data_IF_764380388759
#
_entry.id   IF_764380388759
#
_cell.length_a   1.000
_cell.length_b   1.000
_cell.length_c   1.000
_cell.angle_alpha   90.00
_cell.angle_beta   90.00
_cell.angle_gamma   90.00
#
_symmetry.space_group_name_H-M   'P 1'
#
loop_
_entity.id
_entity.type
_entity.pdbx_description
1 polymer ?
#
# COMPACT_ATOMS: atom_id res chain seq x y z
N UNK A 1 6.31 22.84 8.33
CA UNK A 1 5.42 23.26 9.48
C UNK A 1 6.10 22.82 11.27
N UNK A 2 5.74 21.18 11.48
CA UNK A 2 6.50 21.01 12.34
C UNK A 2 7.65 21.45 12.92
N UNK A 3 8.52 21.16 11.74
CA UNK A 3 10.18 21.51 11.91
C UNK A 3 10.36 23.18 12.20
N UNK A 4 9.53 23.75 10.97
CA UNK A 4 9.54 25.00 11.47
C UNK A 4 9.39 25.46 12.53
N UNK A 5 8.17 25.21 13.17
CA UNK A 5 7.61 25.41 14.62
C UNK A 5 9.07 24.81 15.51
N UNK A 6 9.37 23.50 15.70
CA UNK A 6 10.41 23.57 16.73
C UNK A 6 11.52 24.41 15.91
N UNK A 7 12.35 24.73 14.95
CA UNK A 7 13.02 25.66 14.63
C UNK A 7 12.92 26.82 15.49
N UNK A 8 11.67 27.65 14.98
CA UNK A 8 11.50 29.04 15.99
C UNK A 8 11.59 28.54 17.26
N UNK A 9 10.78 27.29 17.80
CA UNK A 9 11.01 27.02 19.21
C UNK A 9 12.25 27.43 19.98
N UNK A 10 13.55 26.59 19.40
CA UNK A 10 14.54 26.85 19.21
C UNK A 10 15.25 28.25 19.41
N UNK A 11 14.99 29.13 19.14
CA UNK A 11 15.36 30.73 18.82
C UNK A 11 14.99 31.30 20.09
N UNK A 12 13.59 31.01 20.79
CA UNK A 12 13.12 31.42 21.74
C UNK A 12 13.31 31.10 23.60
N UNK A 13 13.66 29.34 23.41
CA UNK A 13 13.27 28.46 24.75
C UNK A 13 13.61 27.05 24.11
N UNK A 14 14.58 26.43 24.10
CA UNK A 14 14.61 25.09 24.06
C UNK A 14 14.24 24.66 25.02
N UNK A 15 14.04 24.59 26.44
CA UNK A 15 13.50 24.42 27.50
C UNK A 15 11.53 24.30 27.01
N UNK A 16 11.29 24.61 26.24
CA UNK A 16 9.87 24.37 25.94
C UNK A 16 9.36 23.64 24.61
N UNK A 17 10.50 23.38 24.17
CA UNK A 17 10.43 22.33 23.00
C UNK A 17 9.52 20.95 23.16
N UNK A 18 9.96 20.18 24.08
CA UNK A 18 8.83 19.11 25.25
C UNK A 18 7.47 19.08 24.65
N UNK A 19 7.01 20.84 25.27
CA UNK A 19 5.10 21.08 25.49
C UNK A 19 5.16 21.49 23.62
N UNK A 20 5.99 22.15 23.26
CA UNK A 20 5.55 22.45 21.27
C UNK A 20 5.25 20.74 21.04
N UNK A 21 6.13 20.11 21.00
CA UNK A 21 6.03 18.57 20.47
C UNK A 21 4.99 18.04 20.80
N UNK A 22 4.67 17.91 22.02
CA UNK A 22 3.44 17.40 23.00
C UNK A 22 2.06 17.72 22.27
N UNK A 23 1.99 18.97 22.39
CA UNK A 23 0.15 19.89 21.89
C UNK A 23 0.78 19.53 20.80
N UNK A 24 1.84 19.50 19.87
CA UNK A 24 1.49 19.05 18.00
C UNK A 24 1.21 17.66 17.98
N UNK A 25 1.28 16.58 18.64
CA UNK A 25 0.80 15.32 18.50
C UNK A 25 -0.32 15.54 18.56
N UNK A 26 -0.96 16.01 19.66
CA UNK A 26 -2.24 16.22 20.54
C UNK A 26 -3.43 16.91 19.15
N UNK A 27 -2.74 17.79 18.53
CA UNK A 27 -3.69 18.30 16.99
C UNK A 27 -3.36 17.47 15.85
N UNK A 28 -2.76 16.76 16.03
CA UNK A 28 -2.24 15.60 15.01
C UNK A 28 -2.92 14.60 14.93
N UNK A 29 -3.17 14.15 16.08
CA UNK A 29 -4.76 13.02 16.49
C UNK A 29 -5.62 13.47 16.47
N UNK A 30 -6.04 14.90 16.55
CA UNK A 30 -7.44 15.17 16.91
C UNK A 30 -7.35 15.39 14.67
N UNK A 31 -6.58 15.34 14.26
CA UNK A 31 -6.59 15.73 12.38
C UNK A 31 -6.91 14.30 11.95
N UNK A 32 -5.93 13.58 12.55
CA UNK A 32 -5.74 11.77 11.87
C UNK A 32 -7.51 11.33 12.08
N UNK A 33 -7.56 11.45 13.20
CA UNK A 33 -10.13 11.25 13.47
C UNK A 33 -10.71 11.58 12.52
N UNK A 34 -10.57 13.46 12.30
CA UNK A 34 -11.03 14.38 11.16
C UNK A 34 -10.52 14.23 9.80
N UNK A 35 -9.40 13.45 9.43
CA UNK A 35 -9.09 13.07 8.30
C UNK A 35 -9.77 11.64 7.56
N UNK A 36 -9.86 10.59 8.59
CA UNK A 36 -10.37 9.19 8.26
C UNK A 36 -11.79 9.38 8.32
N UNK A 37 -12.69 10.17 9.15
CA UNK A 37 -14.26 10.28 9.32
C UNK A 37 -14.50 11.36 7.70
N UNK A 38 -13.43 12.35 7.12
CA UNK A 38 -14.20 13.00 5.98
C UNK A 38 -14.06 11.71 4.92
N UNK A 39 -13.02 11.12 4.89
CA UNK A 39 -12.38 10.18 4.20
C UNK A 39 -13.48 8.94 3.77
N UNK A 40 -14.07 8.01 5.11
CA UNK A 40 -14.95 7.65 5.34
C UNK A 40 -16.12 8.63 4.74
N UNK A 41 -16.32 9.33 5.01
CA UNK A 41 -17.97 10.19 4.41
C UNK A 41 -18.04 10.58 3.24
N UNK A 42 -16.72 10.45 2.37
CA UNK A 42 -16.26 10.49 1.10
C UNK A 42 -16.84 9.14 0.17
N UNK A 43 -16.43 8.07 1.04
CA UNK A 43 -16.25 7.09 -0.19
C UNK A 43 -17.77 6.73 0.03
N UNK A 44 -18.90 6.63 1.34
CA UNK A 44 -20.28 6.32 1.57
C UNK A 44 -21.12 7.05 0.64
N UNK A 45 -20.70 8.53 0.18
CA UNK A 45 -20.97 8.72 -0.93
C UNK A 45 -21.11 8.65 -2.38
N UNK A 46 -19.82 8.06 -2.31
CA UNK A 46 -19.37 7.65 -3.46
C UNK A 46 -20.34 6.21 -4.21
N UNK A 47 -20.67 5.26 -3.47
CA UNK A 47 -21.14 4.03 -3.42
C UNK A 47 -22.29 4.52 -3.28
N UNK A 48 -22.98 5.75 -2.75
CA UNK A 48 -23.95 5.60 -2.82
C UNK A 48 -24.78 6.55 -4.37
N UNK A 49 -24.07 7.24 -4.73
CA UNK A 49 -24.36 7.47 -6.18
C UNK A 49 -22.87 7.86 -6.78
N UNK A 50 -22.76 6.64 -7.64
CA UNK A 50 -21.09 7.06 -8.52
C UNK A 50 -21.12 8.35 -9.70
N UNK A 51 -22.04 8.92 -9.86
CA UNK A 51 -22.00 9.19 -11.18
C UNK A 51 -21.48 10.91 -10.49
N UNK A 52 -21.81 11.62 -9.39
CA UNK A 52 -21.37 12.66 -9.04
C UNK A 52 -20.19 12.84 -8.72
N UNK A 53 -18.98 11.56 -8.68
CA UNK A 53 -17.68 11.77 -8.35
C UNK A 53 -16.69 11.20 -9.70
N UNK A 54 -16.36 12.07 -10.73
CA UNK A 54 -15.72 12.10 -11.89
C UNK A 54 -14.21 11.97 -11.60
N UNK A 55 -13.80 11.77 -10.26
CA UNK A 55 -12.40 11.85 -10.38
C UNK A 55 -11.82 11.22 -8.80
N UNK A 56 -13.32 9.82 -8.21
CA UNK A 56 -13.19 9.42 -7.17
C UNK A 56 -11.86 8.53 -6.80
N UNK A 57 -11.18 7.70 -7.96
CA UNK A 57 -10.21 7.12 -7.39
C UNK A 57 -8.89 7.59 -7.78
N UNK A 58 -9.10 8.64 -8.64
CA UNK A 58 -7.93 9.59 -7.96
C UNK A 58 -7.69 10.64 -6.99
N UNK A 59 -8.95 10.32 -6.32
CA UNK A 59 -8.63 11.67 -4.91
C UNK A 59 -8.38 10.48 -4.03
N UNK A 60 -8.62 9.24 -4.05
CA UNK A 60 -8.89 8.19 -3.21
C UNK A 60 -7.00 8.06 -3.22
N UNK A 61 -6.40 7.69 -4.14
CA UNK A 61 -5.23 7.66 -4.52
C UNK A 61 -4.47 8.88 -4.15
N UNK A 62 -4.52 9.86 -3.73
CA UNK A 62 -3.85 11.49 -3.21
C UNK A 62 -3.91 10.80 -1.76
N UNK A 63 -5.40 10.22 -1.53
CA UNK A 63 -5.83 10.25 0.08
C UNK A 63 -4.62 8.89 1.12
N UNK A 64 -4.27 7.94 -0.15
CA UNK A 64 -3.55 7.08 0.10
C UNK A 64 -1.76 7.58 0.30
N UNK A 65 -1.84 8.27 -0.47
CA UNK A 65 -0.25 8.48 -1.10
C UNK A 65 -0.27 9.42 0.54
N UNK A 66 -1.29 10.36 0.75
CA UNK A 66 -0.85 11.12 1.65
C UNK A 66 -0.42 10.70 3.07
N UNK A 67 -1.65 9.67 3.70
CA UNK A 67 -1.33 8.77 4.84
C UNK A 67 -0.11 8.22 4.82
N UNK A 68 0.41 7.78 3.89
CA UNK A 68 1.57 7.28 3.71
C UNK A 68 2.58 7.80 4.17
N UNK A 69 2.82 9.34 3.80
CA UNK A 69 3.83 10.37 3.91
C UNK A 69 3.66 11.08 5.37
N UNK A 70 2.28 10.80 5.95
CA UNK A 70 2.11 11.21 7.27
C UNK A 70 2.38 10.03 7.96
N UNK A 71 2.60 9.13 7.66
CA UNK A 71 3.19 7.73 8.38
C UNK A 71 4.78 7.57 8.94
N UNK A 72 5.58 7.65 7.32
CA UNK A 72 6.55 8.19 7.20
C UNK A 72 7.79 9.68 8.22
N UNK A 73 6.37 10.96 8.34
CA UNK A 73 6.96 11.82 8.45
C UNK A 73 6.75 11.44 10.26
N UNK A 74 6.03 10.90 10.49
CA UNK A 74 5.68 10.25 11.92
C UNK A 74 6.39 9.46 12.40
N UNK A 75 6.96 8.55 11.70
CA UNK A 75 8.89 7.33 11.73
C UNK A 75 9.42 8.89 11.82
N UNK A 76 10.18 9.81 11.22
CA UNK A 76 11.00 10.76 11.31
C UNK A 76 10.89 11.58 12.55
N UNK A 77 9.88 11.55 12.99
CA UNK A 77 9.13 12.70 13.90
C UNK A 77 9.97 11.92 15.60
N UNK A 78 9.21 11.13 15.62
CA UNK A 78 9.45 9.58 16.54
C UNK A 78 11.30 9.51 16.79
N UNK A 79 12.43 9.26 15.61
CA UNK A 79 13.59 8.98 15.46
C UNK A 79 14.43 9.99 16.21
N UNK A 80 13.49 11.45 15.71
CA UNK A 80 14.08 12.97 16.46
C UNK A 80 13.66 13.20 17.67
N UNK A 81 12.65 12.52 18.52
CA UNK A 81 12.24 12.45 19.77
C UNK A 81 13.14 11.70 20.87
N UNK A 82 13.55 10.40 19.85
CA UNK A 82 14.23 9.20 20.86
C UNK A 82 15.45 10.19 20.80
N UNK A 83 15.97 10.69 19.76
CA UNK A 83 17.45 10.52 19.69
C UNK A 83 17.76 12.22 20.37
N UNK A 84 17.13 12.88 20.28
CA UNK A 84 17.02 13.95 21.24
C UNK A 84 17.03 14.13 22.55
N UNK A 85 16.31 12.85 23.09
CA UNK A 85 16.22 13.26 24.44
C UNK A 85 16.35 11.79 24.94
N UNK A 86 17.60 10.94 24.73
CA UNK A 86 18.68 10.25 25.07
C UNK A 86 20.02 11.12 25.71
N UNK A 87 20.67 11.97 25.22
CA UNK A 87 21.32 12.67 25.34
C UNK A 87 21.59 13.02 27.12
N UNK A 88 20.54 12.76 28.03
CA UNK A 88 20.60 13.42 29.35
C UNK A 88 20.62 11.80 30.44
N UNK A 89 20.68 10.69 29.88
CA UNK A 89 20.93 9.43 30.96
C UNK A 89 22.26 8.85 31.22
N UNK A 90 23.24 9.64 30.01
CA UNK A 90 24.41 8.94 30.12
C UNK A 90 25.60 9.75 30.93
N UNK A 91 25.01 10.51 31.30
CA UNK A 91 26.28 11.39 32.33
C UNK A 91 26.83 10.77 33.74
N UNK A 92 27.66 9.91 33.85
CA UNK A 92 28.11 9.35 35.05
C UNK A 92 28.89 11.12 35.67
N UNK A 93 28.50 11.44 36.53
CA UNK A 93 28.86 12.61 37.69
C UNK A 93 28.27 12.69 38.56
N UNK A 94 28.86 12.26 39.96
CA UNK A 94 28.71 12.33 41.46
C UNK A 94 28.85 13.88 42.07
N UNK A 95 28.41 14.17 43.14
CA UNK A 95 27.80 15.23 43.08
C UNK A 95 27.15 16.21 43.05
N UNK A 96 25.86 15.97 44.00
CA UNK A 96 25.02 17.26 44.84
C UNK A 96 24.14 18.09 43.82
N UNK A 97 23.39 17.69 42.91
CA UNK A 97 21.71 18.41 42.94
C UNK A 97 20.90 18.30 41.83
N UNK A 98 19.87 17.38 42.77
CA UNK A 98 18.72 16.94 41.31
C UNK A 98 17.40 17.94 40.88
N UNK A 99 18.41 18.26 39.89
CA UNK A 99 17.78 19.50 38.75
C UNK A 99 17.59 18.58 37.91
N UNK A 100 16.47 17.52 37.56
CA UNK A 100 16.41 16.84 36.30
C UNK A 100 15.38 17.90 35.91
N UNK A 101 15.89 17.47 34.52
CA UNK A 101 15.36 18.51 33.47
C UNK A 101 13.49 17.88 33.58
N UNK A 102 12.95 17.36 34.69
CA UNK A 102 11.25 17.92 34.98
C UNK A 102 11.04 18.73 34.68
N UNK A 103 11.42 20.00 34.66
CA UNK A 103 11.20 21.35 34.24
C UNK A 103 9.76 21.85 33.95
N UNK A 104 9.57 20.98 33.36
CA UNK A 104 7.86 21.01 32.14
C UNK A 104 6.93 19.78 32.37
N UNK A 105 7.42 18.86 32.86
CA UNK A 105 6.75 17.59 33.40
C UNK A 105 6.36 16.59 32.25
N UNK A 106 6.52 17.16 31.19
CA UNK A 106 6.63 15.93 30.07
C UNK A 106 7.21 14.68 29.89
N UNK A 107 6.57 12.98 30.01
CA UNK A 107 7.37 12.08 30.12
C UNK A 107 7.51 11.41 28.79
N UNK A 108 9.00 11.65 28.64
CA UNK A 108 9.18 11.02 27.39
C UNK A 108 8.82 9.98 26.63
N UNK A 109 8.52 8.95 27.63
CA UNK A 109 7.59 7.38 27.38
C UNK A 109 6.42 7.52 26.91
N UNK A 110 6.00 8.99 27.50
CA UNK A 110 3.92 9.56 27.00
C UNK A 110 3.99 9.83 25.60
N UNK A 111 4.94 10.77 25.04
CA UNK A 111 5.08 10.93 23.92
C UNK A 111 5.15 10.36 22.85
N UNK A 112 6.32 9.24 23.28
CA UNK A 112 6.53 8.19 22.38
C UNK A 112 5.18 6.92 22.31
N UNK A 113 4.26 6.95 23.14
CA UNK A 113 2.97 6.35 23.37
C UNK A 113 2.22 7.10 22.01
N UNK A 114 2.25 8.48 22.49
CA UNK A 114 1.13 8.95 21.80
C UNK A 114 1.51 9.26 20.00
N UNK A 115 2.60 9.07 20.23
CA UNK A 115 3.23 9.10 18.75
C UNK A 115 3.33 7.77 18.00
N UNK A 116 3.37 6.72 18.88
CA UNK A 116 2.87 5.45 18.17
C UNK A 116 1.27 5.10 17.88
N UNK A 117 0.38 5.77 19.17
CA UNK A 117 -1.34 6.05 18.60
C UNK A 117 -1.37 6.88 17.31
N UNK A 118 -0.72 7.94 17.20
CA UNK A 118 -0.94 8.61 16.01
C UNK A 118 -0.05 7.42 14.58
N UNK A 119 0.70 7.51 14.92
CA UNK A 119 0.94 5.93 13.25
C UNK A 119 0.33 5.07 13.27
N UNK A 120 0.08 4.37 14.11
CA UNK A 120 -1.55 3.19 13.96
C UNK A 120 -2.69 3.85 13.22
N UNK A 121 -3.31 5.38 14.09
CA UNK A 121 -4.32 5.80 13.11
C UNK A 121 -3.83 6.39 11.97
N UNK A 122 -2.79 6.88 11.31
CA UNK A 122 -2.77 6.78 10.16
C UNK A 122 -2.27 5.63 9.56
N UNK A 123 -1.83 4.16 9.85
CA UNK A 123 -2.00 2.79 9.23
C UNK A 123 -2.82 2.20 9.01
N UNK A 124 -3.75 2.90 9.97
CA UNK A 124 -5.53 2.19 9.89
C UNK A 124 -6.27 2.60 8.75
N UNK A 125 -5.76 4.04 8.74
CA UNK A 125 -6.85 4.91 7.88
C UNK A 125 -6.28 4.43 6.25
N UNK A 126 -4.92 4.24 6.07
CA UNK A 126 -3.88 3.98 4.99
C UNK A 126 -5.07 2.77 4.36
N UNK A 127 -4.86 1.83 4.93
CA UNK A 127 -5.69 0.27 5.29
C UNK A 127 -6.94 0.42 4.95
N UNK A 128 -7.45 1.55 5.07
CA UNK A 128 -9.01 1.53 4.82
C UNK A 128 -9.33 1.95 3.58
N UNK A 129 -8.65 3.11 3.55
CA UNK A 129 -8.24 3.55 1.66
C UNK A 129 -7.70 2.51 0.58
N UNK A 130 -7.13 1.32 0.93
CA UNK A 130 -6.39 0.93 0.04
C UNK A 130 -7.76 0.11 0.34
N UNK A 131 -7.93 -0.85 0.70
CA UNK A 131 -9.71 -1.86 0.91
C UNK A 131 -10.81 -1.17 0.23
N UNK A 132 -10.57 0.28 0.09
CA UNK A 132 -11.60 0.75 -0.30
C UNK A 132 -11.65 0.81 -1.99
N UNK A 133 -10.20 1.01 -2.56
CA UNK A 133 -9.60 1.10 -3.95
C UNK A 133 -10.14 -0.22 -4.63
N UNK A 134 -9.71 -1.59 -3.30
CA UNK A 134 -9.67 -2.57 -4.01
C UNK A 134 -11.23 -2.90 -4.35
N UNK A 135 -12.13 -2.75 -3.54
CA UNK A 135 -13.76 -2.96 -3.02
C UNK A 135 -14.27 -2.24 -4.59
N UNK A 136 -13.75 -0.78 -4.98
CA UNK A 136 -14.22 -0.31 -6.32
C UNK A 136 -13.73 -1.06 -7.57
N UNK A 137 -12.61 -1.46 -7.19
CA UNK A 137 -12.54 -2.63 -8.66
C UNK A 137 -13.45 -3.87 -8.84
N UNK A 138 -13.24 -4.26 -7.48
CA UNK A 138 -14.16 -5.30 -7.20
C UNK A 138 -15.57 -5.56 -8.02
N UNK A 139 -16.02 -4.41 -7.19
CA UNK A 139 -17.85 -4.57 -7.96
C UNK A 139 -17.99 -4.05 -9.16
N UNK A 140 -16.91 -3.32 -9.75
CA UNK A 140 -17.07 -3.65 -10.87
C UNK A 140 -16.82 -4.56 -12.18
N UNK A 141 -15.97 -5.85 -11.29
CA UNK A 141 -15.89 -6.85 -12.15
C UNK A 141 -16.77 -8.30 -11.34
N UNK A 142 -17.38 -7.63 -10.16
CA UNK A 142 -17.78 -8.77 -9.42
C UNK A 142 -19.43 -9.49 -10.30
N UNK A 143 -20.08 -9.27 -11.22
CA UNK A 143 -20.80 -9.17 -12.03
C UNK A 143 -20.46 -10.60 -12.99
N UNK A 144 -19.24 -10.10 -13.47
CA UNK A 144 -18.67 -11.13 -14.34
C UNK A 144 -18.25 -12.04 -13.66
N UNK A 145 -17.45 -12.12 -12.42
CA UNK A 145 -16.77 -13.03 -11.60
C UNK A 145 -18.09 -13.88 -11.18
N UNK A 146 -19.34 -13.58 -10.74
CA UNK A 146 -20.11 -14.41 -10.55
C UNK A 146 -20.85 -15.29 -11.93
N UNK A 147 -20.44 -14.97 -13.05
CA UNK A 147 -20.46 -16.03 -14.14
C UNK A 147 -19.64 -16.85 -14.21
N UNK A 148 -18.58 -16.85 -14.13
CA UNK A 148 -17.44 -17.95 -14.30
C UNK A 148 -18.12 -19.19 -14.53
N UNK A 149 -17.45 -20.53 -14.70
CA UNK A 149 -18.32 -21.63 -14.70
C UNK A 149 -19.75 -21.72 -14.89
N UNK A 150 -20.15 -21.00 -15.89
CA UNK A 150 -21.53 -21.28 -15.92
C UNK A 150 -21.91 -21.49 -17.90
N UNK A 151 -23.45 -21.61 -18.42
CA UNK A 151 -23.29 -21.90 -19.13
C UNK A 151 -23.12 -20.17 -19.86
N UNK A 152 -23.82 -19.70 -19.38
CA UNK A 152 -23.08 -18.29 -20.09
C UNK A 152 -21.49 -17.70 -20.26
N UNK A 153 -20.68 -18.77 -19.46
CA UNK A 153 -19.19 -18.08 -19.74
C UNK A 153 -18.89 -19.37 -20.61
N UNK A 154 -19.28 -20.40 -20.62
CA UNK A 154 -19.15 -21.31 -21.84
C UNK A 154 -19.27 -21.09 -22.96
N UNK A 155 -19.82 -20.05 -23.46
CA UNK A 155 -20.55 -19.59 -24.61
C UNK A 155 -20.03 -18.38 -24.92
N UNK A 156 -19.92 -17.49 -24.29
CA UNK A 156 -19.21 -16.35 -24.59
C UNK A 156 -18.28 -15.76 -23.83
N UNK A 157 -17.33 -14.79 -24.79
CA UNK A 157 -15.96 -14.18 -23.89
C UNK A 157 -16.35 -13.27 -23.16
N UNK A 158 -17.60 -12.25 -23.30
CA UNK A 158 -17.70 -10.94 -23.17
C UNK A 158 -17.04 -10.60 -22.06
N UNK A 159 -17.80 -11.31 -20.61
CA UNK A 159 -17.09 -11.18 -19.41
C UNK A 159 -15.77 -10.99 -19.22
N UNK A 160 -14.95 -12.13 -19.71
CA UNK A 160 -13.76 -12.25 -19.57
C UNK A 160 -12.68 -11.12 -20.17
N UNK A 161 -13.33 -10.38 -21.26
CA UNK A 161 -12.40 -9.65 -22.08
C UNK A 161 -13.04 -8.38 -20.81
N UNK A 162 -14.19 -7.81 -20.73
CA UNK A 162 -14.64 -6.95 -19.80
C UNK A 162 -14.03 -7.12 -18.37
N UNK A 163 -13.54 -7.91 -17.74
CA UNK A 163 -12.72 -8.03 -16.87
C UNK A 163 -11.45 -7.60 -16.82
N UNK A 164 -10.83 -8.15 -17.70
CA UNK A 164 -9.19 -8.03 -18.38
C UNK A 164 -9.02 -6.20 -18.47
N UNK A 165 -9.76 -5.59 -19.84
CA UNK A 165 -10.02 -4.53 -19.81
C UNK A 165 -10.39 -3.55 -18.59
N UNK A 166 -11.07 -4.10 -17.71
CA UNK A 166 -11.42 -2.97 -16.71
C UNK A 166 -10.06 -3.10 -15.20
N UNK A 167 -9.20 -4.40 -15.34
CA UNK A 167 -8.33 -4.28 -14.42
C UNK A 167 -7.09 -3.81 -14.96
N UNK A 168 -6.64 -3.78 -16.74
CA UNK A 168 -5.90 -3.02 -17.07
C UNK A 168 -6.47 -1.06 -16.55
N UNK A 169 -7.52 -1.03 -16.91
CA UNK A 169 -7.61 0.83 -17.00
C UNK A 169 -7.25 0.75 -14.90
N UNK A 170 -7.82 0.07 -14.22
CA UNK A 170 -7.28 0.14 -13.33
C UNK A 170 -6.01 0.02 -12.40
N UNK A 171 -5.02 -0.55 -13.04
CA UNK A 171 -3.66 -0.86 -12.74
C UNK A 171 -2.64 0.69 -13.70
N UNK A 172 -3.18 1.07 -14.45
CA UNK A 172 -3.01 1.69 -15.09
C UNK A 172 -3.24 3.61 -14.40
N UNK A 173 -4.58 3.89 -13.78
CA UNK A 173 -5.15 4.78 -12.90
C UNK A 173 -4.03 4.37 -11.48
N UNK A 174 -3.53 3.18 -11.05
CA UNK A 174 -2.57 2.68 -9.75
C UNK A 174 -1.42 2.55 -9.57
N UNK A 175 -0.73 3.14 -11.18
CA UNK A 175 0.48 3.91 -11.46
C UNK A 175 1.38 4.99 -10.38
N UNK A 176 -0.08 5.60 -10.62
CA UNK A 176 0.23 6.93 -9.54
C UNK A 176 -0.43 6.99 -7.81
N UNK A 177 -0.08 5.52 -7.29
CA UNK A 177 0.37 5.07 -5.84
C UNK A 177 1.31 5.03 -5.55
N UNK A 178 2.25 4.99 -4.24
CA UNK A 178 3.24 4.88 -3.87
C UNK A 178 3.68 3.37 -4.26
N UNK A 179 4.74 3.42 -4.52
CA UNK A 179 5.21 2.15 -4.88
C UNK A 179 4.79 0.65 -4.04
N UNK A 180 5.18 0.37 -2.93
CA UNK A 180 4.78 -0.38 -2.26
C UNK A 180 3.38 -0.68 -1.69
N UNK A 181 2.49 0.25 -1.86
CA UNK A 181 0.92 0.56 -1.97
C UNK A 181 0.80 -0.10 -2.89
N UNK A 182 0.99 0.11 -4.12
CA UNK A 182 0.67 0.11 -5.53
C UNK A 182 0.69 -1.75 -5.56
N UNK A 183 2.04 -2.21 -4.99
CA UNK A 183 2.09 -3.27 -4.90
C UNK A 183 1.56 -4.60 -4.19
N UNK A 184 1.10 -4.17 -2.91
CA UNK A 184 0.25 -4.50 -2.04
C UNK A 184 -1.12 -4.71 -2.88
N UNK A 185 -1.57 -3.70 -3.17
CA UNK A 185 -3.19 -3.67 -3.41
C UNK A 185 -2.93 -4.61 -4.76
N UNK A 186 -2.46 -4.66 -5.38
CA UNK A 186 -2.06 -5.27 -6.84
C UNK A 186 -2.30 -7.06 -6.76
N UNK A 187 -1.13 -7.06 -5.51
CA UNK A 187 -1.09 -8.67 -5.22
C UNK A 187 -2.34 -9.17 -4.67
N UNK A 188 -3.12 -8.22 -4.18
CA UNK A 188 -4.23 -8.77 -3.28
C UNK A 188 -5.57 -8.54 -3.98
N UNK A 189 -5.54 -7.71 -5.20
CA UNK A 189 -6.37 -7.58 -6.32
C UNK A 189 -6.54 -8.90 -7.06
N UNK A 190 -5.45 -9.12 -7.66
CA UNK A 190 -5.30 -10.54 -8.13
C UNK A 190 -5.51 -12.14 -7.47
N UNK A 191 -5.49 -11.61 -6.41
CA UNK A 191 -5.72 -12.98 -5.62
C UNK A 191 -6.93 -13.08 -5.56
N UNK A 192 -7.36 -12.10 -5.14
CA UNK A 192 -9.22 -11.81 -5.09
C UNK A 192 -9.92 -12.26 -5.97
N UNK A 193 -9.14 -11.90 -7.23
CA UNK A 193 -9.60 -12.46 -8.68
C UNK A 193 -9.55 -14.19 -8.89
N UNK A 194 -8.36 -14.55 -8.46
CA UNK A 194 -7.69 -15.79 -8.81
C UNK A 194 -8.88 -16.67 -7.85
N UNK A 195 -9.22 -16.15 -6.22
CA UNK A 195 -9.93 -16.74 -5.50
C UNK A 195 -11.36 -16.81 -5.94
N UNK A 196 -12.16 -15.93 -6.74
CA UNK A 196 -13.23 -16.32 -7.70
C UNK A 196 -13.49 -17.26 -8.20
N UNK A 197 -12.02 -17.42 -9.08
CA UNK A 197 -11.58 -18.78 -9.98
C UNK A 197 -11.78 -20.08 -9.55
N UNK A 198 -11.23 -20.13 -8.76
CA UNK A 198 -11.03 -21.97 -7.83
C UNK A 198 -12.48 -21.66 -6.96
N UNK A 199 -13.05 -20.87 -6.61
CA UNK A 199 -14.56 -21.15 -5.95
C UNK A 199 -14.95 -21.43 -6.89
N UNK A 200 -15.08 -21.02 -7.73
CA UNK A 200 -16.50 -21.32 -9.38
C UNK A 200 -15.83 -22.56 -9.47
N UNK A 201 -14.44 -22.85 -9.11
CA UNK A 201 -14.34 -24.63 -9.96
C UNK A 201 -14.77 -25.79 -9.21
N UNK A 202 -14.43 -25.01 -7.54
CA UNK A 202 -15.03 -26.15 -6.33
C UNK A 202 -16.42 -26.42 -6.56
N UNK A 203 -17.09 -25.30 -6.72
CA UNK A 203 -19.00 -24.82 -6.24
C UNK A 203 -19.64 -25.46 -7.29
N UNK A 204 -19.29 -24.81 -8.90
CA UNK A 204 -20.24 -24.83 -9.77
C UNK A 204 -19.67 -26.31 -10.52
N UNK A 205 -21.04 -26.84 -10.29
CA UNK A 205 -21.33 -28.00 -11.04
C UNK A 205 -21.31 -28.05 -12.69
N UNK A 206 -20.47 -27.67 -13.48
CA UNK A 206 -20.86 -27.24 -14.83
C UNK A 206 -20.88 -28.61 -15.80
N UNK A 207 -22.56 -29.21 -15.91
CA UNK A 207 -22.88 -30.59 -16.82
C UNK A 207 -22.52 -30.29 -18.34
N UNK A 208 -21.39 -30.96 -18.99
CA UNK A 208 -20.99 -30.79 -20.22
C UNK A 208 -21.86 -32.01 -20.93
N UNK A 209 -22.30 -31.89 -21.66
CA UNK A 209 -22.91 -32.58 -22.98
C UNK A 209 -22.37 -33.90 -24.00
N UNK A 210 -21.16 -33.22 -24.68
CA UNK A 210 -20.18 -34.11 -25.23
C UNK A 210 -18.63 -33.62 -25.24
N UNK A 211 -18.13 -34.34 -25.83
CA UNK A 211 -16.54 -33.76 -25.81
C UNK A 211 -16.59 -32.32 -26.20
N UNK A 212 -16.33 -31.87 -27.55
CA UNK A 212 -16.12 -30.47 -27.87
C UNK A 212 -16.60 -29.51 -26.68
N UNK A 213 -17.77 -29.30 -25.87
CA UNK A 213 -17.98 -28.47 -24.60
C UNK A 213 -17.19 -28.93 -23.69
N UNK A 214 -16.75 -30.12 -23.24
CA UNK A 214 -15.86 -30.34 -22.43
C UNK A 214 -14.36 -29.37 -22.48
N UNK A 215 -13.75 -30.15 -24.23
CA UNK A 215 -12.48 -29.17 -24.62
C UNK A 215 -13.13 -27.75 -24.53
N UNK A 216 -13.72 -27.40 -25.19
CA UNK A 216 -13.84 -25.65 -25.31
C UNK A 216 -13.59 -25.24 -23.36
N UNK A 217 -14.44 -25.61 -22.83
CA UNK A 217 -14.22 -25.28 -20.74
C UNK A 217 -12.82 -25.59 -20.72
N UNK A 218 -11.89 -26.82 -21.12
CA UNK A 218 -10.72 -26.79 -20.42
C UNK A 218 -9.99 -25.79 -21.40
N UNK A 219 -10.26 -24.89 -22.63
CA UNK A 219 -9.49 -24.05 -23.00
C UNK A 219 -9.84 -23.19 -22.53
N UNK A 220 -11.20 -22.83 -22.10
CA UNK A 220 -11.57 -21.26 -21.45
C UNK A 220 -10.18 -20.95 -20.57
N UNK A 221 -10.88 -21.89 -19.82
CA UNK A 221 -10.22 -22.01 -18.15
C UNK A 221 -8.25 -21.60 -18.13
N UNK A 222 -7.87 -22.41 -19.67
CA UNK A 222 -6.64 -22.04 -19.75
C UNK A 222 -6.44 -20.74 -20.29
N UNK A 223 -7.10 -20.62 -21.26
CA UNK A 223 -6.77 -18.70 -21.52
C UNK A 223 -7.21 -17.58 -20.47
N UNK A 224 -8.22 -18.35 -19.37
CA UNK A 224 -8.57 -17.24 -18.51
C UNK A 224 -7.52 -17.18 -17.52
N UNK A 225 -6.96 -18.24 -17.25
CA UNK A 225 -5.52 -18.33 -16.49
C UNK A 225 -4.03 -18.05 -16.63
N UNK A 226 -3.98 -17.79 -18.26
CA UNK A 226 -3.14 -17.35 -19.00
C UNK A 226 -2.82 -15.91 -18.71
N UNK A 227 -4.34 -15.14 -18.98
CA UNK A 227 -4.28 -13.49 -18.97
C UNK A 227 -4.08 -13.47 -17.57
N UNK A 228 -4.60 -14.41 -16.33
CA UNK A 228 -4.62 -13.92 -15.12
C UNK A 228 -2.71 -13.48 -14.80
N UNK A 229 -1.74 -14.66 -15.26
CA UNK A 229 -0.73 -15.03 -14.98
C UNK A 229 -0.16 -13.68 -15.94
N UNK A 230 -0.61 -13.50 -16.91
CA UNK A 230 0.57 -12.58 -17.54
C UNK A 230 0.05 -10.53 -16.80
N UNK A 231 -1.13 -10.93 -16.24
CA UNK A 231 -1.27 -9.48 -15.33
C UNK A 231 -0.25 -9.59 -14.17
N UNK A 232 -0.64 -10.72 -13.45
CA UNK A 232 0.52 -10.76 -12.52
C UNK A 232 2.06 -11.04 -12.91
N UNK A 233 2.75 -11.39 -13.62
CA UNK A 233 3.91 -10.92 -14.35
C UNK A 233 4.27 -10.01 -14.43
N UNK A 234 3.68 -8.91 -14.83
CA UNK A 234 3.78 -7.57 -15.33
C UNK A 234 3.50 -6.69 -13.70
N UNK A 235 2.54 -6.98 -12.88
CA UNK A 235 2.81 -6.47 -11.32
C UNK A 235 3.96 -6.84 -10.86
N UNK A 236 4.13 -8.45 -10.49
CA UNK A 236 5.02 -8.86 -10.07
C UNK A 236 6.59 -8.29 -10.47
N UNK A 237 6.64 -7.29 -11.97
CA UNK A 237 7.91 -6.80 -12.17
C UNK A 237 8.19 -5.75 -11.39
N UNK A 238 8.05 -4.97 -11.05
CA UNK A 238 8.22 -3.93 -10.30
C UNK A 238 8.91 -4.23 -8.85
N UNK A 239 8.52 -5.19 -8.37
CA UNK A 239 8.53 -6.17 -6.82
C UNK A 239 9.66 -6.78 -7.44
N UNK A 240 10.07 -7.54 -8.39
CA UNK A 240 11.57 -8.35 -8.81
C UNK A 240 12.04 -7.42 -9.38
N UNK A 241 12.33 -6.20 -9.70
CA UNK A 241 13.16 -5.36 -10.18
C UNK A 241 13.72 -4.92 -9.06
N UNK A 242 12.84 -4.34 -7.87
CA UNK A 242 13.38 -3.66 -7.02
C UNK A 242 13.77 -4.66 -5.81
N UNK A 243 13.51 -6.13 -5.75
CA UNK A 243 14.45 -7.13 -4.99
C UNK A 243 16.12 -7.51 -5.85
N UNK A 244 15.90 -7.24 -7.27
CA UNK A 244 17.27 -7.35 -7.50
C UNK A 244 18.07 -6.19 -7.45
N UNK A 245 17.81 -5.39 -7.51
CA UNK A 245 18.45 -3.68 -7.09
C UNK A 245 18.99 -3.92 -5.78
N UNK A 246 18.04 -4.46 -4.52
CA UNK A 246 18.35 -4.92 -3.27
C UNK A 246 19.92 -5.52 -3.08
N UNK A 247 19.59 -6.68 -4.04
CA UNK A 247 20.86 -7.84 -3.95
C UNK A 247 22.16 -7.35 -4.88
N UNK A 248 22.25 -6.36 -6.14
CA UNK A 248 22.86 -5.90 -6.74
C UNK A 248 22.86 -4.72 -6.82
N UNK A 249 23.38 -3.78 -5.64
CA UNK A 249 22.75 -2.40 -5.36
C UNK A 249 23.91 -1.49 -6.45
N UNK A 250 25.06 -1.69 -7.19
CA UNK A 250 25.61 -1.57 -8.06
C UNK A 250 25.21 -1.36 -9.31
N UNK A 251 24.25 -2.02 -9.76
CA UNK A 251 23.75 -2.00 -11.02
C UNK A 251 23.49 -0.67 -11.89
N UNK A 252 24.01 -0.61 -13.26
CA UNK A 252 23.56 0.63 -13.74
C UNK A 252 22.04 0.83 -13.89
N UNK A 253 21.40 2.01 -14.03
CA UNK A 253 20.32 1.84 -14.79
C UNK A 253 20.25 1.72 -16.13
N UNK A 254 21.47 1.85 -17.27
CA UNK A 254 21.20 1.58 -18.53
C UNK A 254 20.96 -0.02 -18.41
N UNK A 255 22.06 -0.85 -17.87
CA UNK A 255 21.79 -2.11 -18.03
C UNK A 255 20.26 -2.97 -17.22
N UNK A 256 19.94 -2.08 -16.19
CA UNK A 256 18.41 -2.62 -15.50
C UNK A 256 17.30 -2.33 -16.52
N UNK A 257 17.85 -1.27 -17.38
CA UNK A 257 16.77 -0.71 -18.40
C UNK A 257 16.57 -1.62 -19.34
N UNK A 258 17.94 -1.87 -19.75
CA UNK A 258 17.67 -3.13 -20.92
C UNK A 258 17.42 -3.96 -20.50
N UNK A 259 17.40 -4.68 -19.40
CA UNK A 259 16.90 -6.52 -18.98
C UNK A 259 15.30 -6.15 -18.73
N UNK A 260 15.07 -5.31 -18.00
CA UNK A 260 13.49 -4.73 -18.27
C UNK A 260 12.78 -5.16 -20.11
N UNK A 261 13.82 -4.65 -20.91
CA UNK A 261 13.07 -4.31 -21.54
C UNK A 261 13.55 -5.53 -22.76
N UNK A 262 14.39 -6.38 -22.59
CA UNK A 262 14.66 -7.35 -22.84
C UNK A 262 12.93 -8.77 -23.14
N UNK A 263 12.00 -7.90 -21.90
CA UNK A 263 10.73 -9.12 -21.93
C UNK A 263 9.63 -8.60 -23.17
N UNK A 264 9.86 -7.58 -24.15
CA UNK A 264 9.42 -7.42 -25.36
C UNK A 264 7.82 -6.72 -25.20
N UNK A 265 7.48 -7.48 -23.79
CA UNK A 265 6.01 -6.70 -23.61
C UNK A 265 5.70 -4.85 -22.86
N UNK A 266 7.45 -4.82 -22.61
CA UNK A 266 7.42 -3.13 -21.90
C UNK A 266 8.68 -3.06 -22.63
N UNK A 267 7.56 -1.79 -22.80
CA UNK A 267 8.78 -0.80 -23.68
C UNK A 267 9.55 0.11 -23.04
N UNK A 268 10.55 0.95 -23.75
CA UNK A 268 12.18 1.19 -23.20
C UNK A 268 11.73 2.40 -22.13
N UNK A 269 10.72 3.32 -22.46
CA UNK A 269 9.97 4.40 -21.43
C UNK A 269 9.65 3.57 -20.28
N UNK A 270 8.40 3.01 -19.99
CA UNK A 270 8.05 2.03 -18.98
C UNK A 270 8.96 1.35 -17.94
N UNK A 271 9.71 0.94 -18.99
CA UNK A 271 11.39 -0.26 -18.56
C UNK A 271 12.43 0.88 -17.73
N UNK A 272 12.56 1.90 -18.21
CA UNK A 272 13.38 3.14 -17.89
C UNK A 272 12.63 3.45 -16.51
N UNK A 273 11.51 3.75 -16.36
CA UNK A 273 10.63 4.44 -15.50
C UNK A 273 10.74 3.12 -13.76
N UNK A 274 10.55 2.14 -14.58
CA UNK A 274 10.51 1.24 -13.59
C UNK A 274 11.71 0.47 -12.76
N UNK A 275 13.12 1.13 -13.92
CA UNK A 275 14.34 0.85 -13.17
C UNK A 275 15.18 1.93 -12.46
N UNK A 276 14.19 3.52 -12.85
CA UNK A 276 14.61 4.31 -12.24
C UNK A 276 14.03 4.16 -10.98
N UNK A 277 12.74 4.22 -10.86
CA UNK A 277 11.72 4.37 -9.27
C UNK A 277 12.24 2.86 -8.74
N UNK A 278 12.74 1.56 -8.88
CA UNK A 278 13.72 0.32 -8.68
C UNK A 278 15.39 1.04 -7.85
N UNK A 279 15.86 1.85 -8.31
CA UNK A 279 17.32 2.83 -7.94
C UNK A 279 16.86 3.60 -6.75
N UNK A 280 15.94 4.51 -6.87
CA UNK A 280 15.62 5.54 -6.10
C UNK A 280 15.13 5.05 -4.56
N UNK A 281 14.60 3.36 -5.04
CA UNK A 281 13.46 3.04 -3.69
C UNK A 281 15.33 2.40 -2.99
N UNK A 282 16.16 1.69 -3.87
CA UNK A 282 17.56 1.03 -2.96
C UNK A 282 18.42 2.05 -2.27
N UNK A 283 18.34 3.14 -2.74
CA UNK A 283 19.08 4.05 -2.31
C UNK A 283 19.24 4.73 -0.97
N UNK A 284 17.46 4.51 -0.12
CA UNK A 284 17.50 4.96 1.12
C UNK A 284 17.59 3.54 1.79
N UNK A 285 18.07 2.14 1.10
CA UNK A 285 18.11 1.04 2.28
C UNK A 285 18.84 0.55 1.83
N UNK A 286 20.30 0.45 2.44
CA UNK A 286 21.51 0.13 1.98
C UNK A 286 22.09 -1.29 2.76
N UNK A 287 21.46 -2.26 2.33
CA UNK A 287 22.12 -3.79 2.63
C UNK A 287 21.27 -4.01 3.58
N UNK A 288 20.02 -4.62 3.35
CA UNK A 288 19.69 -5.33 4.12
C UNK A 288 18.88 -5.22 5.39
N UNK A 289 18.07 -4.30 5.10
CA UNK A 289 16.65 -4.11 6.30
C UNK A 289 15.82 -5.22 6.33
N UNK A 290 16.40 -6.37 7.07
CA UNK A 290 15.68 -7.38 7.40
C UNK A 290 14.32 -7.58 8.12
N UNK A 291 14.01 -5.89 8.32
CA UNK A 291 13.25 -5.86 9.43
C UNK A 291 11.89 -5.15 7.86
N UNK A 292 11.58 -4.95 6.86
CA UNK A 292 10.92 -4.74 5.97
C UNK A 292 10.18 -5.96 5.33
N UNK A 293 10.68 -7.29 5.86
CA UNK A 293 9.74 -8.08 5.98
C UNK A 293 9.38 -9.12 7.31
N UNK A 294 9.38 -8.15 8.33
CA UNK A 294 9.36 -7.90 9.73
C UNK A 294 8.04 -7.34 10.17
N UNK A 295 8.18 -6.04 9.39
CA UNK A 295 6.91 -5.04 9.56
C UNK A 295 5.69 -6.10 9.17
N UNK A 296 4.98 -6.26 10.16
CA UNK A 296 3.60 -7.05 9.60
C UNK A 296 3.04 -6.32 8.26
N UNK A 297 3.33 -7.25 7.22
CA UNK A 297 1.72 -6.66 6.13
C UNK A 297 0.85 -7.64 6.56
N UNK A 298 0.60 -6.73 7.20
CA UNK A 298 -0.74 -6.90 7.79
C UNK A 298 -1.84 -7.73 6.64
N UNK A 299 -1.91 -9.14 7.17
CA UNK A 299 -2.26 -9.90 6.39
C UNK A 299 -3.63 -10.22 6.30
N UNK A 300 -4.11 -8.95 5.59
CA UNK A 300 -5.05 -8.86 4.79
C UNK A 300 -5.33 -10.54 3.40
N UNK A 301 -6.52 -11.03 4.43
CA UNK A 301 -7.38 -12.36 3.55
C UNK A 301 -6.83 -13.62 4.33
N UNK A 302 -6.33 -13.84 4.88
CA UNK A 302 -5.89 -15.27 5.66
C UNK A 302 -7.11 -15.71 6.35
N UNK A 303 -8.34 -15.17 6.35
CA UNK A 303 -9.74 -15.78 6.53
C UNK A 303 -9.93 -16.39 5.24
N UNK A 304 -9.95 -16.71 3.78
CA UNK A 304 -10.11 -17.20 3.34
C UNK A 304 -9.78 -18.41 2.42
N UNK A 305 -9.06 -19.09 3.61
CA UNK A 305 -8.30 -20.56 3.47
C UNK A 305 -8.57 -21.31 4.89
N UNK A 306 -9.10 -20.86 5.55
CA UNK A 306 -10.22 -21.93 6.51
C UNK A 306 -11.05 -22.04 6.13
N UNK A 307 -11.51 -23.22 5.55
CA UNK A 307 -12.82 -23.86 4.84
C UNK A 307 -12.37 -25.03 6.76
N UNK A 308 -13.37 -24.99 7.44
CA UNK A 308 -13.86 -26.27 8.03
C UNK A 308 -14.45 -27.12 7.22
#
# INVERSE_FOLDING_TARGET
MVEDTVAVTKEISVEVIPRVIDETIDEFLTFSTRYKDATVGYNVKHFENREFFKRYTATLIAVANNLDICTESTDKLEKHIRLTMESDTSGNDDTTSPRSLTTFGINRQELIQKIEHLKKNWNFSLQSAVSVLLDEVYENIQKHLSNLLTRQWLMGSEGRDTICITLIDYFDNYQHLRPHIRIVLLEELLSKVLGEYIVAINDRRLTYSNYDERHLSAERLREDTANILDLRDKILLTLKTSQFVRKYPDIRAELLTALINSREDVNAKEAKAIADEALDNGKFHPKGDKDMFNKPVVAFGREYLRMD
#
